data_IF_682763152022
#
_entry.id   IF_682763152022
#
_cell.length_a   1.000
_cell.length_b   1.000
_cell.length_c   1.000
_cell.angle_alpha   90.00
_cell.angle_beta   90.00
_cell.angle_gamma   90.00
#
_symmetry.space_group_name_H-M   'P 1'
#
loop_
_entity.id
_entity.type
_entity.pdbx_description
1 polymer ?
#
# COMPACT_ATOMS: atom_id res chain seq x y z
N UNK A 1 -1.30 -65.13 24.75
CA UNK A 1 -1.56 -66.50 23.83
C UNK A 1 -0.71 -66.43 22.54
N UNK A 2 0.38 -67.78 22.06
CA UNK A 2 0.62 -68.28 21.17
C UNK A 2 1.01 -67.07 20.04
N UNK A 3 2.32 -67.30 19.40
CA UNK A 3 2.75 -68.03 18.78
C UNK A 3 2.77 -67.32 17.12
N UNK A 4 3.13 -67.81 15.84
CA UNK A 4 4.69 -67.85 15.47
C UNK A 4 4.90 -67.76 14.55
N UNK A 5 5.37 -67.35 13.47
CA UNK A 5 6.16 -67.55 11.93
C UNK A 5 5.84 -68.85 10.69
N UNK A 6 6.00 -68.46 9.73
CA UNK A 6 6.94 -69.16 8.68
C UNK A 6 6.79 -68.50 7.38
N UNK A 7 8.30 -68.53 7.06
CA UNK A 7 9.12 -68.72 5.42
C UNK A 7 8.12 -69.80 5.12
N UNK A 8 8.46 -69.74 4.15
CA UNK A 8 9.08 -70.49 2.68
C UNK A 8 8.69 -70.34 1.55
N UNK A 9 9.81 -70.05 -0.03
CA UNK A 9 10.20 -70.74 -0.32
C UNK A 9 9.68 -71.21 -1.76
N UNK A 10 10.36 -70.93 -2.90
CA UNK A 10 9.76 -70.72 -4.48
C UNK A 10 9.25 -72.94 -4.84
N UNK A 11 9.25 -73.03 -5.85
CA UNK A 11 10.20 -73.52 -6.97
C UNK A 11 9.54 -73.30 -8.64
N UNK A 12 10.54 -72.93 -9.33
CA UNK A 12 9.91 -72.96 -10.66
C UNK A 12 9.16 -74.01 -11.44
N UNK A 13 8.76 -73.50 -12.49
CA UNK A 13 8.14 -74.47 -13.97
C UNK A 13 8.17 -73.74 -15.14
N UNK A 14 8.92 -74.29 -16.04
CA UNK A 14 8.80 -73.54 -16.81
C UNK A 14 8.15 -73.93 -18.58
N UNK A 15 7.87 -73.32 -18.93
CA UNK A 15 6.90 -73.37 -20.49
C UNK A 15 7.78 -72.43 -20.90
N UNK A 16 8.18 -73.49 -22.08
CA UNK A 16 8.66 -73.11 -23.45
C UNK A 16 8.02 -73.04 -24.43
N UNK A 17 7.76 -72.15 -25.37
CA UNK A 17 6.82 -72.06 -26.75
C UNK A 17 6.77 -70.92 -27.28
N UNK A 18 7.62 -70.49 -28.75
CA UNK A 18 7.26 -69.94 -30.31
C UNK A 18 7.06 -68.35 -29.81
N UNK A 19 8.05 -67.73 -30.83
CA UNK A 19 7.89 -66.60 -31.34
C UNK A 19 6.91 -66.20 -31.82
N UNK A 20 6.11 -65.40 -32.07
CA UNK A 20 5.61 -64.55 -33.26
C UNK A 20 5.95 -63.23 -33.19
N UNK A 21 6.18 -62.78 -34.56
CA UNK A 21 6.61 -61.50 -34.46
C UNK A 21 5.48 -60.52 -34.66
N UNK A 22 4.95 -60.11 -33.96
CA UNK A 22 4.04 -58.95 -34.06
C UNK A 22 4.60 -57.76 -34.34
N UNK A 23 4.30 -57.51 -35.26
CA UNK A 23 4.88 -55.45 -35.70
C UNK A 23 4.04 -54.53 -35.27
N UNK A 24 5.12 -53.86 -34.35
CA UNK A 24 4.45 -52.91 -33.81
C UNK A 24 4.18 -51.56 -34.03
N UNK A 25 2.90 -51.40 -34.43
CA UNK A 25 2.04 -50.23 -34.57
C UNK A 25 2.76 -48.80 -34.20
N UNK A 26 3.74 -48.27 -35.33
CA UNK A 26 4.10 -47.12 -35.10
C UNK A 26 3.31 -45.74 -33.69
N UNK A 27 3.80 -46.02 -33.23
CA UNK A 27 3.23 -44.85 -31.81
C UNK A 27 2.34 -43.52 -32.62
N UNK A 28 1.13 -43.61 -32.27
CA UNK A 28 0.16 -42.60 -32.52
C UNK A 28 1.65 -40.55 -32.50
N UNK A 29 0.78 -40.29 -33.71
CA UNK A 29 1.27 -38.90 -33.28
C UNK A 29 0.71 -37.95 -32.16
N UNK A 30 1.81 -37.59 -31.51
CA UNK A 30 1.76 -36.26 -30.21
C UNK A 30 0.20 -35.35 -30.93
N UNK A 31 -0.49 -35.29 -29.36
CA UNK A 31 -1.91 -34.50 -30.02
C UNK A 31 -0.83 -33.17 -30.21
N UNK A 32 -1.74 -32.59 -31.20
CA UNK A 32 -1.31 -31.15 -31.30
C UNK A 32 -2.45 -30.19 -30.69
N UNK A 33 -1.32 -29.63 -29.71
CA UNK A 33 -2.12 -28.79 -29.22
C UNK A 33 -2.65 -27.54 -29.68
N UNK A 34 -3.84 -27.50 -30.21
CA UNK A 34 -4.28 -26.26 -30.42
C UNK A 34 -3.47 -24.78 -30.13
N UNK A 35 -3.20 -24.24 -30.45
CA UNK A 35 -2.67 -23.03 -29.58
C UNK A 35 -4.00 -22.43 -28.81
N UNK A 36 -3.46 -22.47 -27.39
CA UNK A 36 -4.47 -21.83 -26.54
C UNK A 36 -5.05 -20.80 -27.19
N UNK A 37 -6.65 -20.58 -27.10
CA UNK A 37 -6.54 -19.08 -27.39
C UNK A 37 -6.36 -18.12 -26.23
N UNK A 38 -5.70 -16.78 -27.56
CA UNK A 38 -5.22 -15.88 -26.78
C UNK A 38 -6.17 -15.64 -25.44
N UNK A 39 -5.27 -16.07 -24.26
CA UNK A 39 -6.10 -15.13 -22.43
C UNK A 39 -5.93 -13.61 -23.21
N UNK A 40 -7.37 -13.56 -23.62
CA UNK A 40 -7.61 -11.97 -23.39
C UNK A 40 -6.80 -11.12 -22.47
N UNK A 41 -5.23 -10.89 -22.57
CA UNK A 41 -4.88 -9.71 -22.05
C UNK A 41 -5.92 -8.53 -22.21
N UNK A 42 -6.30 -8.65 -20.46
CA UNK A 42 -7.15 -7.09 -20.37
C UNK A 42 -6.39 -5.87 -21.16
N UNK A 43 -6.11 -4.96 -22.04
CA UNK A 43 -5.36 -4.25 -22.91
C UNK A 43 -5.16 -3.23 -21.69
N UNK A 44 -3.76 -3.24 -21.23
CA UNK A 44 -3.35 -1.81 -20.04
C UNK A 44 -3.92 -0.41 -20.67
N UNK A 45 -4.49 0.30 -20.08
CA UNK A 45 -5.59 1.83 -20.74
C UNK A 45 -4.27 2.23 -20.76
N UNK A 46 -4.43 3.45 -22.59
CA UNK A 46 -3.60 4.25 -22.35
C UNK A 46 -3.81 5.43 -21.13
N UNK A 47 -3.16 6.70 -21.41
CA UNK A 47 -3.04 7.31 -20.27
C UNK A 47 -4.30 8.12 -20.62
N UNK A 48 -4.99 8.73 -21.72
CA UNK A 48 -5.99 9.41 -22.39
C UNK A 48 -6.90 8.34 -21.77
N UNK A 49 -7.41 6.90 -21.91
CA UNK A 49 -8.39 6.38 -21.46
C UNK A 49 -8.48 6.40 -19.79
N UNK A 50 -7.03 6.18 -19.23
CA UNK A 50 -7.23 6.41 -17.92
C UNK A 50 -7.60 7.26 -17.36
N UNK A 51 -7.97 8.88 -17.41
CA UNK A 51 -8.09 9.64 -17.47
C UNK A 51 -9.07 10.56 -18.44
N UNK A 52 -10.08 9.63 -19.32
CA UNK A 52 -10.98 9.92 -20.00
C UNK A 52 -12.45 9.96 -19.13
N UNK A 53 -12.72 11.34 -19.36
CA UNK A 53 -14.31 12.02 -18.53
C UNK A 53 -15.26 11.02 -19.53
N UNK A 54 -16.13 10.43 -18.87
CA UNK A 54 -17.58 9.58 -19.33
C UNK A 54 -18.45 10.77 -19.68
N UNK A 55 -18.74 10.90 -21.27
CA UNK A 55 -19.66 12.00 -21.29
C UNK A 55 -20.75 11.96 -20.37
N UNK A 56 -21.79 10.88 -19.70
CA UNK A 56 -22.55 11.18 -18.85
C UNK A 56 -21.58 12.04 -17.33
N UNK A 57 -20.46 12.07 -17.24
CA UNK A 57 -20.01 12.38 -15.93
C UNK A 57 -19.59 13.76 -16.47
N UNK A 58 -18.89 13.91 -17.63
CA UNK A 58 -18.82 15.42 -18.23
C UNK A 58 -20.03 16.18 -18.39
N UNK A 59 -21.28 15.93 -18.87
CA UNK A 59 -22.46 16.60 -18.34
C UNK A 59 -22.89 16.56 -16.96
N UNK A 60 -23.04 15.94 -16.04
CA UNK A 60 -22.91 16.31 -15.04
C UNK A 60 -22.22 17.31 -14.21
N UNK A 61 -21.02 17.29 -14.35
CA UNK A 61 -19.88 18.21 -14.23
C UNK A 61 -20.50 19.56 -14.59
N UNK A 62 -20.78 19.59 -15.93
CA UNK A 62 -21.26 20.57 -16.56
C UNK A 62 -22.51 21.53 -15.97
N UNK A 63 -23.80 20.39 -15.62
CA UNK A 63 -24.45 20.98 -15.20
C UNK A 63 -24.81 21.43 -13.63
N UNK A 64 -24.17 20.65 -12.92
CA UNK A 64 -24.20 20.78 -11.66
C UNK A 64 -22.84 21.64 -10.83
N UNK A 65 -21.74 21.65 -11.43
CA UNK A 65 -20.50 22.40 -10.96
C UNK A 65 -20.76 23.98 -12.00
N UNK A 66 -20.10 23.57 -13.31
CA UNK A 66 -19.50 24.65 -14.26
C UNK A 66 -20.68 25.34 -14.75
N UNK A 67 -21.71 24.97 -14.91
CA UNK A 67 -22.62 26.28 -15.27
C UNK A 67 -23.85 27.09 -14.47
N UNK A 68 -23.60 26.86 -12.74
CA UNK A 68 -24.31 27.05 -11.87
C UNK A 68 -23.01 28.13 -10.60
N UNK A 69 -22.38 28.72 -11.44
CA UNK A 69 -21.09 28.55 -10.49
C UNK A 69 -19.98 29.76 -11.45
N UNK A 70 -20.04 30.91 -11.14
CA UNK A 70 -18.92 31.89 -11.55
C UNK A 70 -17.98 31.69 -11.01
N UNK A 71 -17.49 31.51 -9.27
CA UNK A 71 -16.66 31.72 -8.96
C UNK A 71 -15.67 30.24 -8.73
N UNK A 72 -14.57 29.93 -8.80
CA UNK A 72 -14.01 28.52 -8.72
C UNK A 72 -13.99 28.14 -7.27
N UNK A 73 -13.91 28.92 -5.99
CA UNK A 73 -14.71 28.16 -4.92
C UNK A 73 -15.92 27.38 -4.52
N UNK A 74 -17.36 28.42 -5.32
CA UNK A 74 -17.99 27.79 -5.10
C UNK A 74 -17.91 26.51 -6.28
N UNK A 75 -17.37 26.38 -7.29
CA UNK A 75 -17.15 25.03 -8.26
C UNK A 75 -16.50 24.38 -7.41
N UNK A 76 -15.29 24.28 -6.46
CA UNK A 76 -14.60 23.27 -5.80
C UNK A 76 -15.46 22.72 -5.05
N UNK A 77 -16.46 23.49 -4.31
CA UNK A 77 -17.51 23.06 -2.88
C UNK A 77 -18.58 22.44 -3.70
N UNK A 78 -18.85 22.66 -4.65
CA UNK A 78 -20.07 21.71 -5.89
C UNK A 78 -19.43 20.59 -6.36
N UNK A 79 -18.02 20.31 -6.98
CA UNK A 79 -17.47 19.30 -7.08
C UNK A 79 -16.98 18.34 -5.92
N UNK A 80 -16.92 19.00 -4.75
CA UNK A 80 -17.18 18.06 -3.53
C UNK A 80 -18.14 17.49 -3.30
N UNK A 81 -19.45 17.51 -3.61
CA UNK A 81 -20.96 17.60 -3.25
C UNK A 81 -21.02 16.90 -4.35
N UNK A 82 -20.86 17.26 -5.23
CA UNK A 82 -21.35 16.05 -6.86
C UNK A 82 -20.52 14.64 -6.58
N UNK A 83 -19.24 14.19 -6.01
CA UNK A 83 -18.46 13.35 -6.15
C UNK A 83 -18.66 12.94 -4.75
N UNK A 84 -19.15 13.00 -3.63
CA UNK A 84 -19.72 12.43 -2.07
C UNK A 84 -21.27 12.61 -2.34
N UNK A 85 -22.06 13.12 -2.62
CA UNK A 85 -23.59 13.19 -2.39
C UNK A 85 -24.37 12.28 -3.19
N UNK A 86 -25.02 11.68 -2.07
CA UNK A 86 -26.03 10.18 -2.26
C UNK A 86 -26.91 10.46 -3.27
N UNK A 87 -27.06 12.09 -3.55
CA UNK A 87 -27.77 12.00 -5.06
C UNK A 87 -27.03 12.39 -6.65
N UNK A 88 -25.39 11.89 -6.52
CA UNK A 88 -24.81 12.47 -7.57
C UNK A 88 -24.26 11.23 -7.81
N UNK A 89 -22.60 11.17 -7.46
CA UNK A 89 -21.80 10.13 -7.74
C UNK A 89 -21.88 8.74 -6.71
N UNK A 90 -21.77 9.82 -5.70
CA UNK A 90 -21.93 8.70 -3.80
C UNK A 90 -20.26 7.70 -4.53
N UNK A 91 -19.55 7.94 -4.41
CA UNK A 91 -18.16 7.82 -4.73
C UNK A 91 -17.99 6.94 -3.09
N UNK A 92 -18.35 5.25 -3.13
CA UNK A 92 -17.54 4.84 -1.87
C UNK A 92 -16.25 4.52 -2.16
N UNK A 93 -15.21 4.19 -0.78
CA UNK A 93 -13.51 4.09 -0.80
C UNK A 93 -13.73 2.56 -0.88
N UNK A 94 -12.77 2.29 -1.76
CA UNK A 94 -12.23 0.48 -1.92
C UNK A 94 -10.86 0.86 -1.90
N UNK A 95 -10.11 0.00 -0.85
CA UNK A 95 -8.90 -0.20 -1.05
C UNK A 95 -8.49 -0.34 -2.15
N UNK A 96 -8.79 -1.31 -2.34
CA UNK A 96 -8.62 -2.12 -3.98
C UNK A 96 -9.27 -1.65 -5.26
N UNK A 97 -9.69 -0.91 -5.38
CA UNK A 97 -10.10 -0.13 -6.58
C UNK A 97 -9.65 1.15 -7.02
N UNK A 98 -8.36 0.79 -7.46
CA UNK A 98 -7.65 1.38 -8.86
C UNK A 98 -8.09 1.58 -10.11
N UNK A 99 -9.20 2.30 -10.10
CA UNK A 99 -9.86 2.33 -11.29
C UNK A 99 -9.88 3.73 -12.09
N UNK A 100 -9.92 3.54 -13.62
CA UNK A 100 -10.11 4.16 -14.59
C UNK A 100 -11.04 5.12 -14.37
N UNK A 101 -11.58 6.88 -14.75
CA UNK A 101 -12.69 7.39 -14.82
C UNK A 101 -13.77 6.83 -15.31
N UNK A 102 -13.98 5.99 -16.10
CA UNK A 102 -14.91 5.36 -16.79
C UNK A 102 -15.59 3.91 -15.79
N UNK A 103 -13.92 3.40 -15.55
CA UNK A 103 -14.86 2.19 -14.18
C UNK A 103 -14.93 3.23 -13.06
N UNK A 104 -14.52 4.10 -12.78
CA UNK A 104 -15.19 4.64 -11.18
C UNK A 104 -16.67 5.00 -11.86
N UNK A 105 -16.93 5.82 -12.74
CA UNK A 105 -18.58 6.04 -13.16
C UNK A 105 -19.22 4.72 -13.09
N UNK A 106 -18.80 4.01 -13.61
CA UNK A 106 -19.20 2.37 -13.64
C UNK A 106 -19.84 2.14 -11.79
N UNK A 107 -18.62 1.81 -11.42
CA UNK A 107 -18.68 0.68 -9.85
C UNK A 107 -19.02 1.70 -9.01
N UNK A 108 -18.69 3.34 -8.97
CA UNK A 108 -18.86 4.16 -7.44
C UNK A 108 -17.67 3.61 -6.32
N UNK A 109 -17.02 3.30 -6.89
CA UNK A 109 -15.83 3.30 -6.26
C UNK A 109 -14.32 3.48 -6.11
N UNK A 110 -13.58 4.02 -5.94
CA UNK A 110 -12.24 4.31 -5.77
C UNK A 110 -11.45 3.92 -4.30
N UNK A 111 -10.07 3.55 -4.67
CA UNK A 111 -9.47 3.98 -3.82
C UNK A 111 -8.69 5.12 -3.65
N UNK A 112 -7.44 5.55 -3.19
CA UNK A 112 -7.06 7.42 -2.69
C UNK A 112 -6.37 7.37 -4.16
N UNK A 113 -5.71 6.96 -4.77
CA UNK A 113 -5.20 7.40 -5.93
C UNK A 113 -5.94 7.43 -7.56
N UNK A 114 -7.35 6.32 -7.51
CA UNK A 114 -7.88 6.96 -8.64
C UNK A 114 -9.36 8.18 -8.34
N UNK A 115 -9.24 8.05 -6.84
CA UNK A 115 -10.37 9.44 -6.74
C UNK A 115 -9.11 10.79 -6.85
N UNK A 116 -8.07 10.60 -6.47
CA UNK A 116 -6.49 11.86 -6.58
C UNK A 116 -6.93 12.23 -8.10
N UNK A 117 -7.29 11.05 -9.14
CA UNK A 117 -7.15 11.09 -10.34
C UNK A 117 -8.32 11.67 -10.84
N UNK A 118 -9.11 11.27 -10.18
CA UNK A 118 -10.78 11.87 -10.86
C UNK A 118 -10.69 13.13 -10.43
N UNK A 119 -10.60 13.53 -9.28
CA UNK A 119 -11.17 14.56 -8.69
C UNK A 119 -9.75 15.98 -9.25
N UNK A 120 -8.68 15.76 -9.67
CA UNK A 120 -7.85 16.75 -10.20
C UNK A 120 -7.77 16.50 -11.51
N UNK A 121 -8.64 15.93 -12.59
CA UNK A 121 -8.53 15.92 -13.99
C UNK A 121 -10.50 16.64 -13.72
N UNK A 122 -11.43 16.43 -13.16
CA UNK A 122 -12.24 17.20 -13.13
C UNK A 122 -12.38 18.93 -12.55
N UNK A 123 -11.73 18.62 -10.97
CA UNK A 123 -11.26 20.03 -10.95
C UNK A 123 -10.75 21.23 -11.97
N UNK A 124 -10.10 20.71 -12.80
CA UNK A 124 -9.20 20.91 -14.29
C UNK A 124 -10.26 21.29 -15.33
N UNK A 125 -11.06 20.87 -15.27
CA UNK A 125 -12.31 20.68 -16.55
C UNK A 125 -13.22 21.73 -15.81
N UNK A 126 -13.63 21.98 -14.13
CA UNK A 126 -13.49 22.99 -13.79
C UNK A 126 -13.24 24.58 -13.86
N UNK A 127 -12.02 24.27 -13.99
CA UNK A 127 -10.93 26.06 -14.45
C UNK A 127 -10.26 26.03 -13.07
N UNK A 128 -10.14 24.76 -11.85
CA UNK A 128 -10.10 25.17 -10.87
C UNK A 128 -8.34 24.65 -11.02
N UNK A 129 -7.50 24.86 -10.42
CA UNK A 129 -6.25 24.72 -10.40
C UNK A 129 -6.08 23.88 -9.64
N UNK A 130 -5.44 22.52 -10.03
CA UNK A 130 -5.43 21.38 -9.33
C UNK A 130 -4.03 20.57 -9.54
N UNK A 131 -3.47 20.19 -8.83
CA UNK A 131 -2.18 19.37 -9.10
C UNK A 131 -2.48 17.68 -8.39
N UNK A 132 -1.59 16.73 -8.39
CA UNK A 132 -1.39 15.59 -7.73
C UNK A 132 -0.31 15.59 -7.21
N UNK A 133 -0.44 15.00 -5.91
CA UNK A 133 0.96 15.29 -4.78
C UNK A 133 1.14 14.02 -4.45
N UNK A 134 2.41 13.42 -4.63
CA UNK A 134 3.24 12.91 -3.07
C UNK A 134 2.90 12.83 -2.37
N UNK A 135 2.81 11.87 -1.60
CA UNK A 135 3.47 11.89 0.24
C UNK A 135 4.18 10.72 0.61
N UNK A 136 5.35 10.68 0.91
CA UNK A 136 6.55 10.09 0.87
C UNK A 136 6.11 8.76 2.09
N UNK A 137 5.59 9.58 3.25
CA UNK A 137 5.32 8.36 4.21
C UNK A 137 4.41 8.60 4.86
N UNK A 138 3.27 7.40 4.95
CA UNK A 138 1.91 7.33 6.07
C UNK A 138 1.91 6.25 7.17
N UNK A 139 0.67 6.64 8.02
CA UNK A 139 0.75 5.50 8.86
C UNK A 139 0.56 4.26 8.65
N UNK A 140 -0.95 4.35 7.90
CA UNK A 140 -2.32 3.68 7.38
C UNK A 140 -1.21 2.63 6.48
N UNK A 141 -0.85 2.41 6.12
CA UNK A 141 0.31 1.32 4.96
C UNK A 141 1.17 0.65 5.97
N UNK A 142 1.35 1.09 7.13
CA UNK A 142 2.41 0.20 8.11
C UNK A 142 2.20 -0.72 8.44
N UNK A 143 0.41 -0.73 8.89
CA UNK A 143 -0.55 -1.59 9.68
C UNK A 143 -0.58 -2.93 8.98
N UNK A 144 -0.41 -3.24 7.55
CA UNK A 144 -0.81 -4.66 6.42
C UNK A 144 0.56 -5.40 6.47
N UNK A 145 1.59 -4.79 7.04
CA UNK A 145 3.30 -5.96 6.49
C UNK A 145 3.63 -7.19 6.93
N UNK A 146 2.24 -8.00 7.50
CA UNK A 146 2.62 -9.18 8.37
C UNK A 146 2.28 -10.52 7.74
N UNK A 147 2.72 -10.51 5.99
CA UNK A 147 2.39 -11.48 5.42
C UNK A 147 3.90 -11.71 3.97
N UNK A 148 4.72 -11.23 4.98
CA UNK A 148 6.21 -12.51 4.10
C UNK A 148 6.41 -11.83 3.00
N UNK A 149 5.71 -10.68 2.09
CA UNK A 149 6.08 -9.90 0.90
C UNK A 149 5.56 -8.57 0.84
N UNK A 150 6.67 -7.75 0.77
CA UNK A 150 6.03 -6.19 0.75
C UNK A 150 6.01 -5.71 -0.50
N UNK A 151 4.84 -5.49 -0.95
CA UNK A 151 5.04 -4.43 -2.10
C UNK A 151 4.80 -2.97 -2.22
N UNK A 152 4.80 -1.84 -2.78
CA UNK A 152 5.68 -0.79 -2.45
C UNK A 152 4.34 0.02 -3.31
N UNK A 153 3.22 0.85 -2.66
CA UNK A 153 2.35 1.10 -3.25
C UNK A 153 1.96 2.80 -2.64
N UNK A 154 2.81 3.82 -3.24
CA UNK A 154 2.56 5.13 -2.76
C UNK A 154 1.17 5.91 -2.10
N UNK A 155 1.07 6.86 -1.34
CA UNK A 155 -0.16 7.50 -1.54
C UNK A 155 0.04 9.15 -2.28
N UNK A 156 -0.95 9.09 -2.60
CA UNK A 156 -1.30 10.49 -3.52
C UNK A 156 -2.41 11.36 -2.58
N UNK A 157 -2.39 12.73 -2.89
CA UNK A 157 -3.88 13.69 -2.92
C UNK A 157 -3.53 14.61 -3.75
N UNK A 158 -4.35 15.70 -4.07
CA UNK A 158 -4.56 16.72 -4.33
C UNK A 158 -4.28 17.73 -4.03
N UNK A 159 -2.93 18.71 -4.33
CA UNK A 159 -2.99 19.93 -3.94
C UNK A 159 -3.41 20.82 -4.81
N UNK A 160 -4.63 22.09 -4.51
CA UNK A 160 -5.78 22.99 -5.01
C UNK A 160 -5.39 24.24 -4.49
N UNK A 161 -5.51 25.33 -5.42
CA UNK A 161 -5.09 26.47 -5.55
C UNK A 161 -6.24 27.22 -6.25
N UNK A 162 -6.96 28.37 -5.22
CA UNK A 162 -8.18 28.77 -5.17
C UNK A 162 -7.45 30.40 -4.56
N UNK A 163 -7.84 31.50 -5.43
CA UNK A 163 -7.49 32.53 -5.63
C UNK A 163 -6.92 33.10 -4.51
N UNK A 164 -5.23 32.40 -4.78
CA UNK A 164 -4.05 32.79 -4.02
C UNK A 164 -3.88 31.64 -2.50
N UNK A 165 -5.20 31.09 -2.32
CA UNK A 165 -5.00 30.16 -1.11
C UNK A 165 -4.73 28.85 -1.85
N UNK A 166 -3.82 28.10 -1.17
CA UNK A 166 -3.88 26.69 -1.06
C UNK A 166 -4.06 25.77 0.19
N UNK A 167 -4.56 24.56 -0.89
CA UNK A 167 -5.35 23.34 -0.18
C UNK A 167 -4.94 21.81 -0.85
N UNK A 168 -5.24 21.19 0.43
CA UNK A 168 -5.09 19.63 0.00
C UNK A 168 -6.11 19.19 0.17
N UNK A 169 -6.66 18.79 -0.93
CA UNK A 169 -7.89 17.21 -0.97
C UNK A 169 -7.69 15.73 -0.67
N UNK A 170 -7.96 15.35 0.53
CA UNK A 170 -7.73 13.87 0.48
C UNK A 170 -9.04 13.05 1.24
N UNK A 171 -9.07 11.89 0.29
CA UNK A 171 -10.27 11.01 0.96
C UNK A 171 -9.85 10.21 2.54
N UNK A 172 -8.38 10.61 2.84
CA UNK A 172 -8.27 9.96 4.33
C UNK A 172 -7.72 10.91 5.16
N UNK A 173 -8.80 11.07 5.75
CA UNK A 173 -8.56 12.12 6.82
C UNK A 173 -7.98 12.05 8.01
N UNK A 174 -7.66 10.28 8.06
CA UNK A 174 -6.46 9.74 9.01
C UNK A 174 -5.10 9.33 9.18
N UNK A 175 -4.33 9.97 7.92
CA UNK A 175 -3.34 9.77 7.57
C UNK A 175 -2.74 11.24 8.06
N UNK A 176 -1.29 10.30 8.97
CA UNK A 176 -0.60 11.38 9.16
C UNK A 176 0.44 11.37 8.50
N UNK A 177 0.27 13.08 7.90
CA UNK A 177 1.85 13.10 7.00
C UNK A 177 3.31 13.14 7.31
N UNK A 178 3.89 13.17 6.93
CA UNK A 178 5.28 13.28 6.58
C UNK A 178 5.92 14.76 7.24
N UNK A 179 6.95 15.33 7.73
CA UNK A 179 7.57 16.45 8.00
C UNK A 179 8.25 17.28 6.43
N UNK A 180 8.18 16.62 5.31
CA UNK A 180 8.13 16.95 3.86
C UNK A 180 6.76 17.36 3.72
N UNK A 181 5.77 16.84 3.75
CA UNK A 181 4.48 17.00 3.75
C UNK A 181 4.36 16.52 2.25
N UNK A 182 2.84 16.75 1.23
CA UNK A 182 2.23 16.44 0.31
C UNK A 182 3.43 17.53 -0.84
N UNK A 183 4.11 16.69 -1.69
CA UNK A 183 4.63 17.87 -3.05
C UNK A 183 3.94 17.47 -4.40
N UNK A 184 3.95 18.01 -4.96
CA UNK A 184 3.33 18.06 -6.30
C UNK A 184 4.28 17.32 -7.49
N UNK A 185 3.96 16.64 -7.80
CA UNK A 185 4.39 15.24 -9.22
C UNK A 185 3.63 15.61 -10.33
N UNK A 186 4.57 15.14 -11.46
CA UNK A 186 4.03 15.04 -12.91
C UNK A 186 3.23 14.00 -13.40
N UNK A 187 2.57 14.39 -14.50
CA UNK A 187 1.04 13.61 -14.50
C UNK A 187 1.76 12.04 -15.03
N UNK A 188 2.92 12.26 -15.38
CA UNK A 188 3.76 10.88 -15.96
C UNK A 188 4.01 9.94 -14.43
N UNK A 189 4.25 10.57 -13.60
CA UNK A 189 4.49 10.21 -12.34
C UNK A 189 3.29 9.46 -11.54
N UNK A 190 2.15 10.58 -11.58
CA UNK A 190 0.45 9.83 -11.07
C UNK A 190 0.15 8.54 -12.40
N UNK A 191 0.58 8.62 -13.53
CA UNK A 191 0.05 7.34 -14.31
C UNK A 191 0.94 6.24 -13.54
N UNK A 192 2.78 6.62 -13.19
CA UNK A 192 3.03 5.38 -13.03
C UNK A 192 2.44 4.73 -11.70
N UNK A 193 2.56 5.76 -10.85
CA UNK A 193 1.04 5.22 -9.91
C UNK A 193 0.34 4.21 -10.10
N UNK A 194 -0.43 4.68 -11.03
CA UNK A 194 -1.93 4.17 -11.48
C UNK A 194 -1.57 2.86 -12.04
N UNK A 195 -0.19 2.49 -12.95
CA UNK A 195 0.05 1.47 -13.42
C UNK A 195 0.49 0.54 -12.24
N UNK A 196 1.89 0.93 -11.40
CA UNK A 196 1.85 0.42 -10.20
C UNK A 196 0.90 -0.44 -9.82
N UNK A 197 0.21 0.61 -9.10
CA UNK A 197 -0.97 -0.38 -8.17
C UNK A 197 -1.91 -1.31 -9.22
N UNK A 198 -2.12 -1.16 -10.21
CA UNK A 198 -2.86 -2.33 -11.22
C UNK A 198 -1.94 -3.37 -11.09
N UNK A 199 -0.54 -3.21 -11.47
CA UNK A 199 0.35 -4.54 -11.20
C UNK A 199 0.13 -5.11 -10.25
N UNK A 200 0.55 -4.78 -9.13
CA UNK A 200 0.17 -4.74 -7.71
C UNK A 200 -1.31 -5.86 -7.90
N UNK A 201 -2.33 -4.83 -7.92
CA UNK A 201 -3.71 -6.11 -8.10
C UNK A 201 -3.88 -7.45 -8.60
N UNK A 202 -3.12 -7.48 -9.72
CA UNK A 202 -2.82 -8.22 -10.98
C UNK A 202 -2.23 -9.35 -10.36
N UNK A 203 -0.65 -8.96 -9.49
CA UNK A 203 0.01 -9.89 -8.66
C UNK A 203 -0.69 -10.35 -7.49
N UNK A 204 -1.61 -9.85 -6.64
CA UNK A 204 -1.84 -10.06 -6.12
C UNK A 204 -3.11 -11.25 -5.76
N UNK A 205 -4.15 -11.58 -7.58
CA UNK A 205 -4.62 -12.10 -7.99
C UNK A 205 -4.16 -13.61 -8.86
N UNK A 206 -2.73 -13.38 -8.91
CA UNK A 206 -1.86 -14.00 -9.45
C UNK A 206 -2.03 -13.98 -10.90
N UNK A 207 -2.36 -13.18 -11.78
CA UNK A 207 -2.14 -12.94 -13.18
C UNK A 207 -0.96 -12.19 -12.98
N UNK A 208 0.25 -12.91 -13.60
CA UNK A 208 1.66 -12.60 -13.22
C UNK A 208 1.75 -11.98 -14.88
N UNK A 209 1.20 -12.23 -15.91
CA UNK A 209 1.46 -11.51 -17.12
C UNK A 209 0.49 -10.66 -17.31
N UNK A 210 -0.63 -9.79 -16.50
CA UNK A 210 -0.98 -8.57 -16.83
C UNK A 210 -0.10 -7.62 -15.57
N UNK A 211 0.03 -8.43 -14.47
CA UNK A 211 0.98 -7.85 -13.58
C UNK A 211 2.44 -7.07 -14.07
N UNK A 212 3.15 -7.87 -14.98
CA UNK A 212 4.00 -7.51 -15.54
C UNK A 212 3.93 -6.14 -17.24
N UNK A 213 2.82 -6.29 -17.33
CA UNK A 213 2.25 -5.89 -18.71
C UNK A 213 1.85 -3.91 -17.90
N UNK A 214 1.11 -4.07 -16.69
CA UNK A 214 1.09 -3.00 -16.16
C UNK A 214 2.37 -2.24 -15.62
N UNK A 215 3.52 -2.89 -14.87
CA UNK A 215 4.69 -2.68 -14.03
C UNK A 215 5.50 -2.05 -15.48
N UNK A 216 5.53 -2.74 -16.96
CA UNK A 216 6.26 -1.94 -17.95
C UNK A 216 5.65 -0.71 -17.87
N UNK A 217 4.55 -0.51 -18.53
CA UNK A 217 3.53 0.64 -18.74
C UNK A 217 4.00 1.99 -17.06
N UNK A 218 4.27 1.25 -16.28
CA UNK A 218 4.42 1.62 -14.98
C UNK A 218 6.08 2.80 -15.29
N UNK A 219 7.01 1.75 -15.41
CA UNK A 219 8.14 2.35 -16.08
C UNK A 219 8.42 3.53 -17.82
N UNK A 220 7.42 2.75 -18.36
CA UNK A 220 7.27 3.52 -19.70
C UNK A 220 7.13 5.27 -19.40
N UNK A 221 5.81 5.33 -18.04
CA UNK A 221 5.95 6.45 -17.69
C UNK A 221 7.00 7.24 -16.99
N UNK A 222 7.38 6.40 -15.87
CA UNK A 222 8.75 7.03 -14.85
C UNK A 222 9.58 5.82 -14.91
N UNK A 223 10.60 5.43 -15.67
CA UNK A 223 11.99 4.83 -15.55
C UNK A 223 12.62 5.04 -14.29
N UNK A 224 12.32 6.16 -13.79
CA UNK A 224 12.87 6.29 -12.06
C UNK A 224 11.95 5.96 -10.73
N UNK A 225 11.00 5.13 -11.61
CA UNK A 225 9.70 4.67 -9.99
C UNK A 225 10.18 3.80 -8.93
N UNK A 226 10.93 4.03 -8.37
CA UNK A 226 11.65 3.28 -7.48
C UNK A 226 10.41 1.98 -7.14
N UNK A 227 9.50 2.14 -6.68
CA UNK A 227 8.16 0.75 -6.44
C UNK A 227 8.08 0.28 -6.89
N UNK A 228 8.25 0.47 -8.53
CA UNK A 228 7.46 -0.25 -10.17
C UNK A 228 9.14 -1.38 -9.79
N UNK A 229 10.45 -0.74 -9.60
CA UNK A 229 11.41 -1.38 -9.97
C UNK A 229 11.32 -2.88 -8.83
N UNK A 230 10.94 -2.12 -7.54
CA UNK A 230 10.74 -3.01 -6.04
C UNK A 230 9.51 -4.33 -6.70
N UNK A 231 8.57 -3.88 -6.71
CA UNK A 231 7.35 -4.39 -7.36
C UNK A 231 7.73 -5.48 -8.33
N UNK A 232 8.32 -5.20 -9.68
CA UNK A 232 9.17 -6.13 -10.27
C UNK A 232 9.65 -7.22 -9.80
N UNK A 233 11.15 -6.93 -9.03
CA UNK A 233 11.81 -7.78 -8.00
C UNK A 233 10.85 -8.48 -7.50
N UNK A 234 9.99 -8.22 -6.95
CA UNK A 234 8.57 -8.96 -5.81
C UNK A 234 8.08 -10.15 -7.10
N UNK A 235 7.53 -9.83 -8.27
CA UNK A 235 6.44 -10.52 -9.46
C UNK A 235 7.97 -11.60 -9.68
N UNK A 236 9.45 -11.20 -10.29
CA UNK A 236 10.13 -12.18 -10.77
C UNK A 236 10.96 -12.72 -9.53
N UNK A 237 10.79 -12.72 -8.44
CA UNK A 237 11.16 -13.96 -7.47
C UNK A 237 9.80 -14.55 -7.17
N UNK A 238 9.21 -14.51 -7.19
CA UNK A 238 7.83 -15.45 -7.11
C UNK A 238 7.79 -16.41 -8.36
N UNK A 239 8.29 -15.62 -9.68
CA UNK A 239 8.28 -16.39 -10.72
C UNK A 239 9.39 -17.49 -11.43
N UNK A 240 10.37 -16.86 -9.77
CA UNK A 240 11.72 -18.35 -10.10
C UNK A 240 12.97 -17.45 -10.45
N UNK A 241 12.23 -16.34 -11.47
CA UNK A 241 13.67 -15.63 -11.90
C UNK A 241 14.07 -14.91 -11.38
N UNK A 242 15.50 -15.70 -10.56
CA UNK A 242 15.85 -14.79 -9.00
C UNK A 242 16.94 -13.89 -9.88
N UNK A 243 17.08 -13.93 -11.15
CA UNK A 243 18.42 -12.94 -11.86
C UNK A 243 17.43 -11.78 -11.88
N UNK A 244 16.41 -12.18 -13.04
CA UNK A 244 15.62 -10.90 -13.04
C UNK A 244 15.56 -10.17 -11.80
N UNK A 245 14.20 -10.75 -10.66
CA UNK A 245 14.36 -10.13 -9.42
C UNK A 245 15.51 -9.18 -8.83
N UNK A 246 16.89 -10.21 -8.67
CA UNK A 246 18.19 -9.25 -8.08
C UNK A 246 17.83 -7.74 -9.09
N UNK A 247 18.14 -7.98 -10.30
CA UNK A 247 18.39 -6.59 -11.04
C UNK A 247 17.40 -5.74 -10.73
N UNK A 248 16.13 -6.07 -11.17
CA UNK A 248 15.13 -5.30 -10.54
C UNK A 248 14.95 -4.46 -9.16
N UNK A 249 15.33 -5.31 -7.92
CA UNK A 249 15.12 -4.80 -7.02
C UNK A 249 16.94 -4.35 -6.50
N UNK A 250 18.00 -4.27 -7.16
CA UNK A 250 18.91 -3.92 -7.23
C UNK A 250 19.01 -2.39 -8.03
N UNK A 251 17.90 -1.82 -8.99
CA UNK A 251 17.44 -0.88 -8.96
C UNK A 251 16.77 -0.09 -8.59
N UNK A 252 15.69 -0.71 -8.06
CA UNK A 252 15.43 0.40 -6.74
C UNK A 252 15.88 0.63 -5.57
N UNK A 253 16.72 0.18 -4.97
CA UNK A 253 17.73 0.53 -4.59
C UNK A 253 19.01 1.72 -4.55
N UNK A 254 18.84 1.66 -5.85
CA UNK A 254 19.97 2.65 -6.66
C UNK A 254 19.25 3.51 -6.98
N UNK A 255 17.94 3.60 -6.87
CA UNK A 255 16.71 5.02 -7.11
C UNK A 255 16.46 5.27 -6.01
N UNK A 256 16.08 4.78 -4.79
CA UNK A 256 15.67 4.99 -3.74
C UNK A 256 16.67 4.07 -2.70
N UNK A 257 17.60 4.38 -1.96
CA UNK A 257 18.05 3.79 -1.12
C UNK A 257 17.83 3.75 0.33
N UNK A 258 16.84 4.42 0.48
CA UNK A 258 16.30 3.99 1.74
C UNK A 258 14.61 3.47 1.90
N UNK A 259 14.46 2.88 0.84
CA UNK A 259 13.18 2.65 0.65
C UNK A 259 12.74 1.40 1.77
N UNK A 260 12.12 1.57 2.58
CA UNK A 260 11.61 0.22 3.49
C UNK A 260 11.38 -1.13 2.64
N UNK A 261 10.31 -1.33 1.73
CA UNK A 261 10.20 -2.39 0.80
C UNK A 261 11.40 -3.01 0.53
N UNK A 262 11.71 -2.02 -0.48
CA UNK A 262 12.78 -2.79 -1.47
C UNK A 262 14.03 -3.18 -0.88
N UNK A 263 14.51 -2.56 0.84
CA UNK A 263 15.49 -2.72 1.31
C UNK A 263 14.74 -4.42 1.97
N UNK A 264 13.32 -4.98 2.66
CA UNK A 264 13.16 -5.92 2.49
C UNK A 264 13.29 -7.14 1.96
N UNK A 265 12.82 -6.83 0.66
CA UNK A 265 12.63 -8.13 -0.57
C UNK A 265 13.76 -8.27 -0.68
N UNK A 266 15.00 -7.40 -1.04
CA UNK A 266 16.24 -7.45 -1.48
C UNK A 266 16.87 -8.50 -0.28
N UNK A 267 16.62 -8.17 0.56
CA UNK A 267 17.20 -8.84 1.85
C UNK A 267 16.61 -10.41 1.93
N UNK A 268 15.44 -10.58 1.82
CA UNK A 268 15.03 -11.49 1.67
C UNK A 268 15.35 -12.37 0.51
N UNK A 269 15.74 -12.48 -0.73
CA UNK A 269 16.13 -12.84 -1.74
C UNK A 269 17.39 -13.22 -1.84
N UNK A 270 18.24 -11.98 -1.53
CA UNK A 270 19.65 -12.65 -1.12
C UNK A 270 20.30 -13.53 -0.13
N UNK A 271 19.42 -13.57 0.83
CA UNK A 271 19.37 -14.61 1.90
C UNK A 271 18.98 -16.22 1.26
N UNK A 272 18.16 -16.30 0.06
CA UNK A 272 17.37 -17.05 -0.70
C UNK A 272 18.85 -17.42 -2.21
N UNK A 273 19.23 -16.72 -2.18
CA UNK A 273 20.38 -16.90 -3.16
C UNK A 273 21.70 -17.47 -2.20
N UNK A 274 21.85 -17.43 -1.15
CA UNK A 274 22.60 -17.66 0.02
C UNK A 274 24.09 -16.16 0.05
N UNK A 275 23.80 -15.22 -0.11
CA UNK A 275 24.45 -14.28 -0.35
C UNK A 275 24.49 -13.88 1.36
N UNK A 276 24.53 -14.00 1.96
CA UNK A 276 24.40 -13.79 3.55
C UNK A 276 24.60 -12.57 3.92
N UNK A 277 25.80 -12.30 3.76
CA UNK A 277 26.59 -11.00 4.18
C UNK A 277 25.80 -9.99 3.55
N UNK A 278 25.48 -10.04 2.73
CA UNK A 278 24.81 -8.50 1.27
C UNK A 278 23.29 -8.82 2.05
N UNK A 279 22.99 -10.10 2.31
CA UNK A 279 21.36 -9.72 3.10
C UNK A 279 21.58 -8.81 4.60
N UNK A 280 22.62 -9.38 5.39
CA UNK A 280 23.01 -8.86 6.49
C UNK A 280 23.14 -7.45 6.31
N UNK A 281 23.82 -6.73 5.26
CA UNK A 281 24.23 -5.09 5.17
C UNK A 281 22.89 -4.60 4.94
N UNK A 282 22.18 -5.06 3.92
CA UNK A 282 20.35 -4.68 3.81
C UNK A 282 19.47 -4.54 5.19
N UNK A 283 19.68 -5.56 5.97
CA UNK A 283 19.18 -5.35 7.43
C UNK A 283 19.36 -4.51 8.16
N UNK A 284 20.90 -4.23 8.19
CA UNK A 284 21.29 -3.19 9.20
C UNK A 284 21.03 -1.85 8.42
N UNK A 285 20.74 -1.48 7.07
CA UNK A 285 20.40 -0.41 6.26
C UNK A 285 18.89 -0.39 6.93
N UNK A 286 17.90 -0.93 6.73
CA UNK A 286 16.84 -1.33 7.15
C UNK A 286 16.29 -0.39 8.53
N UNK A 287 17.37 -1.39 9.74
CA UNK A 287 17.32 -0.90 11.08
C UNK A 287 17.94 0.40 11.23
N UNK A 288 18.74 0.92 10.35
CA UNK A 288 18.93 2.30 10.42
C UNK A 288 18.15 3.46 9.98
N UNK A 289 17.51 3.09 8.79
CA UNK A 289 16.15 3.82 8.15
C UNK A 289 14.91 3.94 9.48
N UNK A 290 14.66 3.17 9.50
CA UNK A 290 13.50 2.75 10.37
C UNK A 290 13.71 3.38 11.76
N UNK A 291 15.14 3.24 12.31
CA UNK A 291 15.76 4.06 13.57
C UNK A 291 15.18 5.34 13.42
N UNK A 292 15.37 6.26 12.15
CA UNK A 292 15.40 7.58 12.09
C UNK A 292 13.80 7.95 11.13
N UNK A 293 13.32 7.03 11.25
CA UNK A 293 11.75 7.23 10.52
C UNK A 293 10.37 7.43 11.75
N UNK A 294 10.03 8.66 12.12
CA UNK A 294 9.24 8.48 13.04
C UNK A 294 7.57 7.52 12.92
N UNK A 295 7.95 7.32 11.81
CA UNK A 295 6.47 6.05 11.79
C UNK A 295 6.86 4.93 11.95
N UNK A 296 8.14 4.50 11.68
CA UNK A 296 8.43 2.91 12.07
C UNK A 296 8.81 3.22 13.23
N UNK A 297 9.12 4.20 14.48
CA UNK A 297 9.50 4.19 15.48
C UNK A 297 8.07 4.16 16.14
N UNK A 298 6.58 4.60 15.85
CA UNK A 298 5.56 4.75 16.00
C UNK A 298 4.73 3.23 16.51
N UNK A 299 5.10 2.72 15.04
CA UNK A 299 4.37 1.70 14.81
C UNK A 299 5.23 -0.03 15.58
N UNK A 300 6.96 0.24 15.91
CA UNK A 300 7.29 -0.57 16.74
C UNK A 300 7.12 -0.61 18.17
N UNK A 301 6.54 0.93 18.51
CA UNK A 301 6.20 1.26 19.62
C UNK A 301 4.58 0.91 20.14
N UNK A 302 3.87 0.89 19.21
CA UNK A 302 2.29 0.07 19.03
C UNK A 302 2.59 -1.56 19.14
N UNK A 303 3.40 -2.23 18.32
CA UNK A 303 3.54 -3.69 18.28
C UNK A 303 4.25 -3.76 19.83
N UNK A 304 5.36 -3.27 20.29
CA UNK A 304 5.40 -3.42 21.75
C UNK A 304 4.60 -3.42 23.06
N UNK A 305 3.65 -2.60 22.69
CA UNK A 305 2.43 -2.27 23.41
C UNK A 305 1.37 -3.58 23.98
N UNK A 306 1.05 -3.55 22.36
CA UNK A 306 0.18 -5.06 22.11
C UNK A 306 0.85 -6.28 22.75
N UNK A 307 2.02 -6.49 22.50
CA UNK A 307 2.80 -7.61 23.78
C UNK A 307 3.02 -7.28 24.77
N UNK A 308 2.71 -6.16 25.56
CA UNK A 308 2.89 -6.11 26.84
C UNK A 308 4.06 -5.64 27.47
N UNK A 309 5.05 -5.22 26.43
CA UNK A 309 6.64 -4.93 26.88
C UNK A 309 6.24 -3.11 26.66
N UNK A 310 5.57 -2.44 28.16
CA UNK A 310 5.65 -1.34 27.96
C UNK A 310 6.68 -0.65 28.04
N UNK A 311 7.56 -1.41 28.76
CA UNK A 311 9.22 0.03 28.75
C UNK A 311 9.94 -0.05 27.03
N UNK A 312 9.75 -0.94 26.46
CA UNK A 312 10.20 -0.80 25.34
C UNK A 312 8.98 0.35 24.11
N UNK A 313 8.02 -0.21 24.81
CA UNK A 313 6.69 0.50 24.06
C UNK A 313 6.75 2.29 23.77
N UNK A 314 7.33 2.45 25.15
CA UNK A 314 7.57 3.91 25.89
C UNK A 314 9.27 4.27 24.75
N UNK A 315 10.23 3.65 25.16
CA UNK A 315 11.16 4.27 24.51
C UNK A 315 11.17 4.32 23.27
N UNK A 316 10.11 3.30 22.18
CA UNK A 316 10.13 3.85 20.60
C UNK A 316 9.14 4.96 21.08
N UNK A 317 7.88 5.38 21.12
CA UNK A 317 7.07 6.01 20.95
C UNK A 317 7.90 7.61 21.54
N UNK A 318 8.58 7.68 22.64
CA UNK A 318 9.38 8.62 23.15
C UNK A 318 10.67 9.47 21.45
N UNK A 319 10.90 8.27 20.77
CA UNK A 319 11.92 8.30 19.88
C UNK A 319 10.55 8.83 18.50
N UNK A 320 9.73 8.45 18.62
CA UNK A 320 8.93 8.65 17.56
C UNK A 320 8.31 9.89 17.95
N UNK A 321 8.33 10.52 18.93
CA UNK A 321 8.23 11.69 19.17
C UNK A 321 9.16 13.23 19.34
N UNK A 322 10.23 12.44 19.40
CA UNK A 322 11.61 13.57 18.63
C UNK A 322 11.60 13.34 17.60
N UNK A 323 11.69 12.34 16.92
CA UNK A 323 11.64 12.52 15.30
C UNK A 323 10.56 13.54 15.02
N UNK A 324 9.37 13.65 15.27
CA UNK A 324 8.20 13.51 15.02
C UNK A 324 6.99 14.64 15.83
N UNK A 325 7.26 15.95 16.55
CA UNK A 325 6.57 16.41 17.73
C UNK A 325 5.13 16.82 17.35
N UNK A 326 4.50 16.87 16.21
CA UNK A 326 3.59 17.40 15.75
C UNK A 326 2.11 16.65 15.36
N UNK A 327 2.54 15.28 15.41
CA UNK A 327 1.75 14.06 15.32
C UNK A 327 1.14 14.08 16.86
N UNK A 328 -0.33 14.03 16.91
CA UNK A 328 -0.87 14.09 18.22
C UNK A 328 -1.56 12.80 18.62
N UNK A 329 -0.95 11.46 17.47
CA UNK A 329 -0.89 10.19 17.66
C UNK A 329 -0.09 9.56 18.61
N UNK A 330 1.00 10.53 18.06
CA UNK A 330 2.33 9.82 19.00
C UNK A 330 2.62 9.98 20.22
N UNK A 331 1.73 11.33 20.49
CA UNK A 331 1.80 11.80 21.90
C UNK A 331 0.54 10.88 22.67
N UNK A 332 -0.62 10.82 21.99
CA UNK A 332 -1.46 9.87 22.18
C UNK A 332 -1.10 8.08 23.03
N UNK A 333 -0.43 7.62 22.06
CA UNK A 333 0.36 6.79 22.13
C UNK A 333 1.67 6.29 23.31
N UNK A 334 1.90 7.74 23.47
CA UNK A 334 3.07 7.68 24.56
C UNK A 334 2.50 7.76 25.92
N UNK A 335 1.51 8.86 26.02
CA UNK A 335 0.59 9.17 26.93
C UNK A 335 -0.52 7.45 27.75
N UNK A 336 -0.43 7.02 26.62
CA UNK A 336 -1.30 5.60 26.83
C UNK A 336 -0.06 4.16 27.76
N UNK A 337 0.98 4.10 26.66
CA UNK A 337 1.77 3.64 27.32
C UNK A 337 2.58 3.89 28.63
N UNK A 338 2.32 5.22 28.71
CA UNK A 338 2.61 5.55 30.21
C UNK A 338 1.85 5.59 31.61
N UNK A 339 0.46 4.94 30.95
CA UNK A 339 -0.60 5.40 32.03
C UNK A 339 -0.69 4.04 32.74
N UNK A 340 -0.70 2.75 31.36
CA UNK A 340 -0.61 1.56 31.48
C UNK A 340 0.76 1.37 32.54
N UNK A 341 1.54 1.86 32.40
CA UNK A 341 2.78 1.26 33.48
C UNK A 341 3.04 2.19 34.84
N UNK A 342 1.55 2.87 35.41
CA UNK A 342 1.52 3.72 36.39
C UNK A 342 1.58 5.08 36.06
N UNK A 343 2.87 5.40 35.26
CA UNK A 343 3.41 6.63 35.23
C UNK A 343 2.41 8.29 35.16
N UNK A 344 1.48 7.66 36.00
CA UNK A 344 0.14 9.23 35.40
C UNK A 344 0.42 10.65 35.30
N UNK A 345 1.55 10.96 36.36
CA UNK A 345 2.08 12.53 35.78
C UNK A 345 3.04 12.54 34.50
N UNK A 346 3.42 11.64 33.85
CA UNK A 346 4.14 11.90 32.58
C UNK A 346 2.82 11.22 31.57
N UNK A 347 1.71 10.42 31.53
CA UNK A 347 0.40 10.24 30.72
C UNK A 347 -0.57 11.78 30.51
N UNK A 348 0.21 12.18 31.82
CA UNK A 348 -1.24 13.93 31.97
C UNK A 348 -0.71 15.02 30.76
N UNK A 349 0.88 15.05 31.12
CA UNK A 349 1.62 15.56 30.40
C UNK A 349 1.45 15.25 28.32
N UNK A 350 1.97 14.14 28.38
CA UNK A 350 1.55 13.67 26.66
C UNK A 350 0.07 14.36 26.42
N UNK A 351 -0.86 13.32 27.00
CA UNK A 351 -2.28 13.66 26.67
C UNK A 351 -2.82 15.05 26.70
N UNK A 352 -1.96 15.48 27.48
CA UNK A 352 -2.20 16.95 27.30
C UNK A 352 -1.76 18.11 25.54
N UNK A 353 -0.30 17.29 25.26
CA UNK A 353 0.30 17.83 24.11
C UNK A 353 -1.09 17.04 22.90
N UNK A 354 -0.93 16.17 23.14
CA UNK A 354 -1.75 15.53 22.06
C UNK A 354 -3.24 16.15 22.25
N UNK A 355 -3.56 16.67 23.06
CA UNK A 355 -5.00 17.50 23.02
C UNK A 355 -4.54 18.63 22.02
N UNK A 356 -3.56 19.45 22.29
CA UNK A 356 -3.30 20.76 21.64
C UNK A 356 -3.01 20.64 20.16
N UNK A 357 -2.63 18.91 20.13
CA UNK A 357 -2.47 18.72 18.45
C UNK A 357 -3.16 18.47 17.59
N UNK A 358 -4.88 17.74 18.30
CA UNK A 358 -5.45 17.16 17.51
C UNK A 358 -6.75 17.35 16.82
N UNK A 359 -6.37 18.58 16.78
CA UNK A 359 -7.68 19.65 16.12
C UNK A 359 -9.05 19.30 17.00
N UNK A 360 -10.18 19.97 16.72
CA UNK A 360 -11.08 19.99 17.48
C UNK A 360 -11.75 18.41 17.83
N UNK A 361 -11.89 17.76 16.59
CA UNK A 361 -12.48 16.39 16.97
C UNK A 361 -12.00 15.64 17.96
N UNK A 362 -10.51 15.60 18.29
CA UNK A 362 -10.02 15.13 19.64
C UNK A 362 -9.62 15.62 20.19
N UNK A 363 -9.97 16.55 20.63
CA UNK A 363 -9.72 17.96 21.56
C UNK A 363 -10.83 17.23 22.90
N UNK A 364 -11.87 16.98 22.14
CA UNK A 364 -13.11 16.24 23.55
C UNK A 364 -12.85 15.03 23.61
N UNK A 365 -12.09 14.36 22.95
CA UNK A 365 -11.49 12.95 23.31
C UNK A 365 -10.32 12.75 24.21
N UNK A 366 -10.03 13.98 24.00
CA UNK A 366 -8.69 13.75 24.48
C UNK A 366 -8.50 14.47 26.22
N UNK A 367 -9.68 15.48 25.95
CA UNK A 367 -9.99 15.99 27.45
C UNK A 367 -10.74 15.30 28.31
N UNK A 368 -11.90 14.23 28.10
CA UNK A 368 -12.51 13.23 28.75
C UNK A 368 -11.10 12.32 29.01
N UNK A 369 -10.32 11.82 28.36
CA UNK A 369 -8.83 11.08 29.33
C UNK A 369 -8.18 11.93 30.03
N UNK A 370 -8.06 13.30 30.27
CA UNK A 370 -7.41 14.00 30.82
C UNK A 370 -8.07 14.37 32.49
N UNK A 371 -9.31 14.18 32.31
CA UNK A 371 -10.23 14.28 33.46
C UNK A 371 -10.53 12.97 34.43
N UNK A 372 -10.49 11.68 33.22
CA UNK A 372 -10.07 10.28 33.96
C UNK A 372 -8.87 10.49 34.43
N UNK A 373 -7.66 10.82 34.40
CA UNK A 373 -6.23 10.87 34.76
C UNK A 373 -6.31 11.85 36.19
N UNK A 374 -6.91 12.91 36.30
CA UNK A 374 -7.06 14.00 37.05
C UNK A 374 -7.91 13.14 38.72
N UNK A 375 -8.73 12.73 38.44
CA UNK A 375 -9.55 11.82 39.27
C UNK A 375 -9.06 10.55 40.03
N UNK A 376 -8.33 10.14 39.08
CA UNK A 376 -7.45 8.61 39.98
C UNK A 376 -5.99 9.32 40.35
N UNK A 377 -5.01 9.91 39.78
CA UNK A 377 -4.54 10.56 41.30
C UNK A 377 -4.71 11.85 42.09
N UNK A 378 -5.99 11.93 42.26
CA UNK A 378 -6.30 11.84 43.44
C UNK A 378 -6.79 11.34 44.48
N UNK A 379 -7.58 9.89 43.71
CA UNK A 379 -7.66 9.07 44.85
C UNK A 379 -6.18 8.26 45.31
N UNK A 380 -5.25 8.23 44.30
CA UNK A 380 -4.15 7.96 44.73
C UNK A 380 -3.91 8.61 46.21
N UNK A 381 -3.26 10.35 45.93
CA UNK A 381 -3.06 10.82 46.87
C UNK A 381 -3.96 11.12 48.25
N UNK A 382 -5.06 10.11 48.27
CA UNK A 382 -5.45 9.86 49.61
C UNK A 382 -5.34 8.65 50.10
N UNK A 383 -4.87 8.07 49.24
CA UNK A 383 -4.31 6.80 50.42
C UNK A 383 -2.83 6.26 50.54
#
# INVERSE_FOLDING_TARGET
MRRLAACCLAPLLAASGVSAALAQDPPPPAPQVAPAAPVAVASVPTAEQVLAIPAPLRQMLQTRVIARHSSREQRLQALAEMIFGAQALDLQYDPTATYTLTEIWQKRQANCLAFTLLFATLAREAGIQARVQEVDRVVSWYQDQEQGVVYSVGHVNVGIMVDGRGGTVDLDRNILYDRRGPHPISLDRALAHFYNNRGAERMTAGDKVGARAFFTAALARAPDFAPTWNNLGVLDSRDGDLAGARAALENALRLDDREDSALINASVLYRRLGLVTQAQALEQRLKAVQRDDPFAQYMAGAAAERNGDLATAIRYYRRAVQLYDNAHQFHFGLARAYFLSGQLARADRELTRARSLGGSVNQQRYQAKLDGLSRLRTQQARR
#
